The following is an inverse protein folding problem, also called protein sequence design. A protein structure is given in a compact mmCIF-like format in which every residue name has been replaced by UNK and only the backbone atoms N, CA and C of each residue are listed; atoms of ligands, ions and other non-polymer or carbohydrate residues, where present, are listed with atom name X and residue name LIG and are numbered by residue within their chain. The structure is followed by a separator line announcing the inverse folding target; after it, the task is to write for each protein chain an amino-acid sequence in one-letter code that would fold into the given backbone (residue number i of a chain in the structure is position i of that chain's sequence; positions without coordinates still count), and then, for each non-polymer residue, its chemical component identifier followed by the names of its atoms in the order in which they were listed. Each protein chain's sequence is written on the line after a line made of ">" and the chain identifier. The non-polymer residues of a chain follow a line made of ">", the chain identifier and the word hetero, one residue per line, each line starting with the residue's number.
data_IF_143240573866
#
_entry.id   IF_143240573866
#
_cell.length_a   1.000
_cell.length_b   1.000
_cell.length_c   1.000
_cell.angle_alpha   90.00
_cell.angle_beta   90.00
_cell.angle_gamma   90.00
#
_symmetry.space_group_name_H-M   'P 1'
#
loop_
_entity.id
_entity.type
_entity.pdbx_description
1 polymer ?
#
# COMPACT_ATOMS: atom_id res chain seq x y z
N UNK A 1 22.64 -2.35 -19.34
CA UNK A 1 23.25 -2.03 -17.61
C UNK A 1 21.58 -2.77 -16.87
N UNK A 2 22.58 -3.68 -15.73
CA UNK A 2 21.88 -4.02 -14.61
C UNK A 2 21.85 -2.60 -13.65
N UNK A 3 20.62 -2.64 -13.02
CA UNK A 3 20.66 -1.44 -11.84
C UNK A 3 20.49 -2.20 -11.34
N UNK A 4 21.65 -1.94 -10.09
CA UNK A 4 21.75 -2.17 -8.95
C UNK A 4 20.44 -1.79 -8.06
N UNK A 5 19.02 -2.87 -7.98
CA UNK A 5 18.37 -2.33 -7.11
C UNK A 5 18.82 -2.38 -5.55
N UNK A 6 19.16 -1.56 -4.83
CA UNK A 6 19.15 -1.15 -3.18
C UNK A 6 17.99 -2.42 -2.86
N UNK A 7 18.02 -3.06 -1.95
CA UNK A 7 17.31 -4.13 -1.86
C UNK A 7 15.75 -3.12 -0.71
N UNK A 8 14.72 -2.92 -1.68
CA UNK A 8 13.42 -2.59 -0.92
C UNK A 8 13.44 -3.37 0.52
N UNK A 9 13.33 -2.44 1.43
CA UNK A 9 13.40 -2.75 2.80
C UNK A 9 12.12 -3.40 2.85
N UNK A 10 11.40 -4.56 3.26
CA UNK A 10 9.95 -4.49 3.46
C UNK A 10 9.96 -4.69 5.26
N UNK A 11 8.52 -3.95 5.91
CA UNK A 11 8.46 -3.86 7.14
C UNK A 11 7.49 -5.62 7.48
N UNK A 12 7.08 -5.29 8.68
CA UNK A 12 6.04 -6.91 8.79
C UNK A 12 4.53 -6.92 8.30
N UNK A 13 4.54 -5.68 7.94
CA UNK A 13 3.00 -5.74 7.57
C UNK A 13 3.27 -5.73 5.76
N UNK A 14 4.84 -5.66 5.32
CA UNK A 14 4.82 -5.57 3.65
C UNK A 14 5.75 -6.44 3.29
N UNK A 15 6.01 -7.38 3.80
CA UNK A 15 6.48 -8.82 3.77
C UNK A 15 6.19 -9.93 2.51
N UNK A 16 7.23 -10.08 1.24
CA UNK A 16 6.34 -10.29 0.31
C UNK A 16 6.47 -11.69 0.29
N UNK A 17 5.69 -12.16 0.67
CA UNK A 17 5.55 -13.54 0.73
C UNK A 17 5.39 -14.42 -1.02
N UNK A 18 5.52 -15.51 -0.83
CA UNK A 18 5.25 -16.82 -2.09
C UNK A 18 3.86 -16.09 -3.18
N UNK A 19 2.70 -16.20 -1.96
CA UNK A 19 1.47 -16.20 -2.59
C UNK A 19 1.38 -14.37 -3.02
N UNK A 20 2.39 -13.49 -2.30
CA UNK A 20 2.04 -12.22 -2.99
C UNK A 20 2.98 -11.99 -3.99
N UNK A 21 3.85 -12.89 -4.37
CA UNK A 21 4.75 -12.88 -5.70
C UNK A 21 3.65 -14.16 -6.89
N UNK A 22 3.08 -14.73 -6.71
CA UNK A 22 2.40 -15.22 -7.44
C UNK A 22 0.93 -14.37 -7.72
N UNK A 23 0.57 -14.07 -7.10
CA UNK A 23 -0.33 -12.70 -7.34
C UNK A 23 0.37 -11.65 -8.05
N UNK A 24 1.15 -11.20 -7.72
CA UNK A 24 1.64 -9.91 -8.54
C UNK A 24 2.05 -10.72 -10.10
N UNK A 25 2.47 -12.11 -10.37
CA UNK A 25 2.68 -12.12 -11.57
C UNK A 25 1.56 -12.29 -11.83
N UNK A 26 0.66 -12.81 -11.74
CA UNK A 26 -0.64 -12.83 -12.73
C UNK A 26 -1.30 -11.46 -13.05
N UNK A 27 -1.27 -10.42 -11.95
CA UNK A 27 -1.71 -9.23 -12.68
C UNK A 27 -0.73 -8.95 -14.08
N UNK A 28 -1.13 -8.04 -14.91
CA UNK A 28 -0.87 -8.24 -16.31
C UNK A 28 -0.51 -6.47 -16.41
N UNK A 29 0.46 -6.04 -17.62
CA UNK A 29 0.99 -5.03 -17.64
C UNK A 29 2.15 -4.79 -17.27
N UNK A 30 2.81 -3.62 -17.43
CA UNK A 30 4.36 -2.78 -17.07
C UNK A 30 3.90 -1.44 -16.97
N UNK A 31 4.78 -0.66 -15.81
CA UNK A 31 4.99 0.84 -16.05
C UNK A 31 3.44 1.24 -15.30
N UNK A 32 3.21 2.26 -15.35
CA UNK A 32 1.44 3.05 -15.32
C UNK A 32 0.42 1.87 -15.23
N UNK A 33 0.16 0.88 -16.45
CA UNK A 33 -0.57 -0.09 -16.63
C UNK A 33 -0.77 -0.91 -15.26
N UNK A 34 0.46 -1.56 -14.89
CA UNK A 34 0.29 -2.52 -13.56
C UNK A 34 0.06 -1.60 -12.60
N UNK A 35 0.60 -0.31 -12.36
CA UNK A 35 0.16 0.55 -11.04
C UNK A 35 -1.66 0.31 -10.88
N UNK A 36 -2.09 0.68 -12.21
CA UNK A 36 -3.68 0.90 -12.47
C UNK A 36 -4.35 -0.61 -12.47
N UNK A 37 -3.59 -1.91 -12.89
CA UNK A 37 -4.04 -3.29 -12.45
C UNK A 37 -4.14 -3.17 -11.19
N UNK A 38 -3.29 -2.80 -10.31
CA UNK A 38 -3.42 -3.32 -8.76
C UNK A 38 -4.06 -2.67 -7.99
N UNK A 39 -4.33 -1.01 -8.83
CA UNK A 39 -5.60 -0.24 -8.52
C UNK A 39 -6.86 -1.11 -8.71
N UNK A 40 -6.86 -1.36 -9.41
CA UNK A 40 -8.62 -1.82 -9.84
C UNK A 40 -8.59 -3.23 -9.09
N UNK A 41 -7.40 -4.44 -9.12
CA UNK A 41 -7.54 -5.37 -7.86
C UNK A 41 -7.69 -4.42 -6.44
N UNK A 42 -7.30 -4.25 -5.71
CA UNK A 42 -7.73 -3.61 -4.54
C UNK A 42 -9.14 -3.01 -4.43
N UNK A 43 -9.44 -2.68 -5.64
CA UNK A 43 -11.13 -1.80 -5.45
C UNK A 43 -12.13 -3.12 -5.75
N UNK A 44 -11.68 -4.03 -6.53
CA UNK A 44 -12.70 -5.46 -6.49
C UNK A 44 -12.76 -6.15 -4.86
N UNK A 45 -11.49 -5.88 -4.40
CA UNK A 45 -12.42 -6.35 -2.88
C UNK A 45 -13.18 -5.93 -2.06
N UNK A 46 -13.75 -6.93 -1.22
CA UNK A 46 -15.11 -5.67 -0.55
C UNK A 46 -14.14 -4.80 0.63
N UNK A 47 -14.96 -3.75 1.36
CA UNK A 47 -14.59 -3.07 2.15
C UNK A 47 -15.27 -3.63 3.17
N UNK A 48 -14.56 -3.57 4.65
CA UNK A 48 -15.01 -2.93 5.67
C UNK A 48 -14.88 -2.29 5.98
N UNK A 49 -15.68 -1.31 6.75
CA UNK A 49 -15.58 0.17 7.56
C UNK A 49 -15.52 -0.87 8.99
N UNK A 50 -14.45 -0.99 9.53
CA UNK A 50 -14.13 -1.09 10.71
C UNK A 50 -13.94 0.24 11.54
N UNK A 51 -14.69 0.19 12.91
CA UNK A 51 -14.46 1.03 14.26
C UNK A 51 -13.23 1.66 14.29
N UNK A 52 -12.48 0.41 14.11
CA UNK A 52 -11.15 1.20 14.39
C UNK A 52 -10.33 0.60 13.44
N UNK A 53 -9.07 1.14 12.35
CA UNK A 53 -8.11 0.16 11.56
C UNK A 53 -7.56 -0.84 12.48
N UNK A 54 -7.53 -1.74 11.48
CA UNK A 54 -6.15 -2.71 12.42
C UNK A 54 -5.32 -2.78 11.67
N UNK A 55 -4.02 -2.08 12.25
CA UNK A 55 -2.55 -1.81 11.97
C UNK A 55 -1.76 -3.02 12.40
N UNK A 56 -2.06 -4.24 12.84
CA UNK A 56 -1.16 -5.54 12.75
C UNK A 56 -1.61 -6.70 11.57
N UNK A 57 -2.51 -6.80 10.42
CA UNK A 57 -2.34 -7.38 9.49
C UNK A 57 -1.69 -7.22 8.53
N UNK A 58 -1.19 -8.41 8.11
CA UNK A 58 -0.38 -8.18 6.82
C UNK A 58 -0.92 -8.08 5.53
N UNK A 59 0.07 -7.95 4.55
CA UNK A 59 -0.21 -7.87 3.69
C UNK A 59 -1.21 -9.37 3.06
N UNK A 60 -0.82 -10.06 3.34
CA UNK A 60 -0.79 -11.66 3.00
C UNK A 60 -2.28 -11.93 3.74
N UNK A 61 -2.63 -11.91 4.59
CA UNK A 61 -3.95 -11.44 5.11
C UNK A 61 -4.84 -10.90 4.75
N UNK A 62 -4.53 -9.62 4.39
CA UNK A 62 -5.44 -9.02 3.72
C UNK A 62 -6.22 -9.51 2.16
N UNK A 63 -4.84 -10.13 1.20
CA UNK A 63 -5.14 -10.39 0.54
C UNK A 63 -5.69 -11.76 0.26
N UNK A 64 -5.58 -12.41 1.71
CA UNK A 64 -6.32 -14.10 1.74
C UNK A 64 -7.85 -14.07 2.39
N UNK A 65 -7.99 -12.75 2.67
CA UNK A 65 -9.19 -12.50 3.46
C UNK A 65 -10.21 -11.79 2.36
N UNK A 66 -9.69 -11.24 1.40
CA UNK A 66 -10.65 -10.84 -0.15
C UNK A 66 -11.19 -9.66 0.45
N UNK A 67 -10.71 -8.70 1.73
CA UNK A 67 -11.40 -7.75 2.23
C UNK A 67 -10.41 -6.82 2.80
N UNK A 68 -10.53 -5.52 2.81
CA UNK A 68 -9.49 -4.50 3.53
C UNK A 68 -10.70 -3.63 4.11
N UNK A 69 -9.99 -3.04 5.26
CA UNK A 69 -10.27 -1.82 5.73
C UNK A 69 -9.42 -0.64 6.17
N UNK A 70 -10.07 0.87 5.53
CA UNK A 70 -9.55 1.89 5.59
C UNK A 70 -8.09 2.41 4.38
N UNK A 71 -7.78 3.45 3.99
CA UNK A 71 -6.65 3.55 3.38
C UNK A 71 -5.20 2.77 3.59
N UNK A 72 -5.29 2.53 5.05
CA UNK A 72 -4.20 1.94 5.43
C UNK A 72 -3.67 0.40 5.01
N UNK A 73 -4.79 -0.57 5.13
CA UNK A 73 -4.74 -1.95 4.39
C UNK A 73 -4.61 -1.91 2.92
N UNK A 74 -5.30 -1.13 2.24
CA UNK A 74 -5.39 -0.25 1.34
C UNK A 74 -4.11 -0.37 0.48
N UNK A 75 -3.14 0.68 1.08
CA UNK A 75 -1.80 1.13 0.92
C UNK A 75 -0.72 -0.18 1.36
N UNK A 76 -1.01 -0.71 1.82
CA UNK A 76 -0.06 -2.18 2.30
C UNK A 76 -0.08 -3.00 1.20
N UNK A 77 -1.20 -3.29 0.84
CA UNK A 77 -1.68 -4.39 -0.50
C UNK A 77 -0.75 -3.99 -1.81
N UNK A 78 -1.43 -2.41 -1.82
CA UNK A 78 -1.05 -1.72 -2.90
C UNK A 78 0.68 -1.75 -3.19
N UNK A 79 1.51 -1.29 -1.69
CA UNK A 79 2.59 -0.78 -1.90
C UNK A 79 3.41 -2.56 -2.20
N UNK A 80 3.00 -4.02 -1.54
CA UNK A 80 3.46 -5.20 -1.70
C UNK A 80 3.42 -5.56 -3.14
N UNK A 81 2.11 -5.45 -3.63
CA UNK A 81 2.31 -5.98 -4.71
C UNK A 81 3.23 -5.28 -5.64
N UNK A 82 3.60 -4.12 -6.01
CA UNK A 82 4.39 -2.71 -6.29
C UNK A 82 5.92 -3.17 -6.33
N UNK A 83 6.13 -3.75 -5.53
CA UNK A 83 7.39 -4.01 -4.70
C UNK A 83 8.13 -5.50 -5.57
N UNK A 84 6.66 -6.38 -5.37
CA UNK A 84 7.00 -8.02 -6.03
C UNK A 84 7.13 -7.96 -7.71
N UNK A 85 6.83 -6.77 -7.97
CA UNK A 85 7.25 -6.78 -9.42
C UNK A 85 8.32 -5.54 -10.03
N UNK A 86 9.00 -5.66 -8.68
CA UNK A 86 10.58 -4.73 -9.08
C UNK A 86 10.21 -3.39 -9.01
N UNK A 87 8.48 -2.53 -8.54
CA UNK A 87 8.96 -1.32 -8.73
C UNK A 87 8.65 -0.48 -7.14
N UNK A 88 9.94 0.03 -7.66
CA UNK A 88 10.33 0.86 -6.16
C UNK A 88 9.54 2.06 -5.63
N UNK A 89 9.13 1.68 -4.22
CA UNK A 89 7.71 2.05 -3.55
C UNK A 89 7.55 2.43 -2.23
N UNK A 90 8.04 3.65 -1.69
CA UNK A 90 7.72 3.87 -0.49
C UNK A 90 6.27 4.35 -0.05
N UNK A 91 6.10 3.87 1.09
CA UNK A 91 4.82 4.23 1.52
C UNK A 91 4.59 5.63 2.59
N UNK A 92 4.00 6.28 2.58
CA UNK A 92 3.94 7.56 3.02
C UNK A 92 2.53 8.17 3.77
N UNK A 93 2.57 7.93 5.66
CA UNK A 93 1.29 8.21 5.77
C UNK A 93 1.45 9.95 6.30
N UNK A 94 0.73 10.98 5.75
CA UNK A 94 0.39 11.67 5.94
C UNK A 94 -1.31 11.98 7.41
N UNK A 95 -0.75 13.01 7.90
CA UNK A 95 -1.48 13.74 9.02
C UNK A 95 -1.90 15.07 9.01
N UNK A 96 -3.28 15.28 9.27
CA UNK A 96 -3.68 16.79 9.27
C UNK A 96 -2.73 17.48 10.55
N UNK A 97 -2.58 18.54 9.84
CA UNK A 97 -1.55 19.36 10.70
C UNK A 97 -1.94 19.93 11.94
N UNK A 98 -3.65 20.55 11.82
CA UNK A 98 -3.97 20.81 12.70
C UNK A 98 -4.85 19.73 13.42
N UNK A 99 -5.05 18.87 13.08
CA UNK A 99 -5.38 17.14 14.05
C UNK A 99 -4.20 16.65 15.02
N UNK A 100 -3.12 17.12 14.40
CA UNK A 100 -1.60 16.48 15.53
C UNK A 100 -1.92 17.77 16.11
N UNK A 101 -2.03 18.97 15.67
CA UNK A 101 -1.73 20.19 17.26
C UNK A 101 -2.79 19.90 18.04
N UNK A 102 -3.92 19.38 17.83
CA UNK A 102 -5.27 19.25 18.47
C UNK A 102 -5.23 17.88 19.54
N UNK A 103 -3.74 17.00 19.02
CA UNK A 103 -3.92 15.67 19.70
C UNK A 103 -4.12 15.65 20.87
N UNK A 104 -4.96 14.83 21.73
CA UNK A 104 -5.09 14.78 22.89
C UNK A 104 -5.43 13.42 23.09
N UNK A 105 -4.65 12.90 24.39
CA UNK A 105 -4.62 11.22 24.66
C UNK A 105 -5.91 10.95 25.30
N UNK A 106 -6.96 11.85 25.75
CA UNK A 106 -8.28 11.33 26.09
C UNK A 106 -8.94 11.41 24.70
N UNK A 107 -9.12 12.20 24.05
CA UNK A 107 -9.57 12.36 22.56
C UNK A 107 -9.00 12.30 21.48
N UNK A 108 -8.57 10.81 21.39
CA UNK A 108 -7.47 10.80 19.87
C UNK A 108 -8.31 11.07 18.68
N UNK A 109 -8.27 11.87 18.25
CA UNK A 109 -8.36 12.17 16.96
C UNK A 109 -7.09 12.54 15.81
N UNK A 110 -6.70 11.66 15.10
CA UNK A 110 -6.26 12.28 14.16
C UNK A 110 -6.47 11.42 12.81
N UNK A 111 -6.75 12.90 11.78
CA UNK A 111 -7.47 12.98 10.42
C UNK A 111 -6.41 12.52 9.65
N UNK A 112 -6.00 11.48 8.92
CA UNK A 112 -4.71 11.43 7.89
C UNK A 112 -4.63 11.15 6.49
N UNK A 113 -4.26 10.44 5.78
CA UNK A 113 -4.14 9.80 4.29
C UNK A 113 -3.07 8.92 4.14
N UNK A 114 -3.37 7.90 3.44
CA UNK A 114 -1.97 7.53 2.87
C UNK A 114 -1.53 7.67 1.54
N UNK A 115 -0.44 8.19 1.12
CA UNK A 115 0.28 8.48 -0.39
C UNK A 115 1.16 7.22 -0.65
N UNK A 116 1.33 6.65 -1.85
CA UNK A 116 2.75 5.99 -2.30
C UNK A 116 3.65 7.06 -3.29
N UNK A 117 4.83 6.74 -3.14
CA UNK A 117 5.93 7.55 -3.90
C UNK A 117 6.45 6.18 -3.97
N UNK A 118 6.24 5.94 -5.94
CA UNK A 118 6.68 4.95 -6.88
C UNK A 118 7.85 5.90 -8.07
N UNK A 119 8.63 5.23 -8.31
CA UNK A 119 9.12 4.83 -9.48
C UNK A 119 8.85 4.18 -10.85
N UNK A 120 8.61 5.11 -11.62
CA UNK A 120 8.09 4.82 -12.83
C UNK A 120 8.82 4.86 -14.31
N UNK A 121 9.17 3.93 -14.84
CA UNK A 121 10.21 4.85 -16.03
C UNK A 121 11.28 5.39 -15.61
N UNK A 122 11.62 5.81 -15.32
CA UNK A 122 12.64 6.84 -14.55
C UNK A 122 12.19 7.59 -13.28
N UNK A 123 11.01 7.99 -13.18
CA UNK A 123 10.40 9.35 -13.06
C UNK A 123 9.74 9.03 -11.85
N UNK A 124 9.71 9.76 -10.54
CA UNK A 124 8.95 9.54 -9.23
C UNK A 124 7.46 10.19 -8.92
N UNK A 125 6.60 9.27 -8.87
CA UNK A 125 5.26 9.57 -9.15
C UNK A 125 4.35 9.94 -7.37
N UNK A 126 3.96 10.42 -7.02
CA UNK A 126 2.55 10.21 -6.06
C UNK A 126 1.36 9.48 -6.40
N UNK A 127 1.46 8.53 -5.82
CA UNK A 127 -0.16 8.17 -6.22
C UNK A 127 -0.95 8.30 -4.82
N UNK A 128 -2.52 8.19 -4.97
CA UNK A 128 -3.63 8.13 -4.68
C UNK A 128 -4.09 6.70 -4.36
N UNK A 129 -3.77 5.61 -3.61
CA UNK A 129 -4.56 4.25 -3.39
C UNK A 129 -5.72 3.59 -3.44
N UNK A 130 -6.80 5.14 -3.06
CA UNK A 130 -7.86 5.21 -2.18
C UNK A 130 -9.18 6.20 -3.01
#
# INVERSE_FOLDING_TARGET
>A
MKQNFKKIETGEQTQITENIKKLARAIHGDGVTYVNCVSDYIKSMAIRDGKEPDFTRTADEIISSKWYSGCNEAGIVFTVLLRAAGISTTFIQALDKEAVFAFNEKHPNLKGHVFLRVKIDGDKKIVNST
#
